data_IF_917967217623
#
_entry.id   IF_917967217623
#
_cell.length_a   1.000
_cell.length_b   1.000
_cell.length_c   1.000
_cell.angle_alpha   90.00
_cell.angle_beta   90.00
_cell.angle_gamma   90.00
#
_symmetry.space_group_name_H-M   'P 1'
#
loop_
_entity.id
_entity.type
_entity.pdbx_description
1 polymer ?
#
# COMPACT_ATOMS: atom_id res chain seq x y z
N UNK A 1 2.78 13.99 25.87
CA UNK A 1 2.35 13.28 25.13
C UNK A 1 3.01 12.27 24.27
N UNK A 2 2.53 11.19 24.25
CA UNK A 2 3.32 10.39 23.23
C UNK A 2 1.51 10.49 21.86
N UNK A 3 2.09 10.67 20.55
CA UNK A 3 0.68 10.95 20.04
C UNK A 3 0.52 9.77 19.13
N UNK A 4 -0.68 8.81 19.74
CA UNK A 4 -1.66 7.82 18.94
C UNK A 4 -1.16 7.05 17.92
N UNK A 5 -1.74 6.28 17.40
CA UNK A 5 -1.57 5.72 16.12
C UNK A 5 -2.73 5.88 15.32
N UNK A 6 -2.91 6.72 14.53
CA UNK A 6 -4.16 6.34 13.58
C UNK A 6 -4.54 7.82 12.84
N UNK A 7 -5.69 8.21 11.96
CA UNK A 7 -6.25 8.43 10.63
C UNK A 7 -5.71 10.49 11.64
N UNK A 8 -5.10 10.95 10.03
CA UNK A 8 -4.83 12.35 10.16
C UNK A 8 -5.70 13.10 9.15
N UNK A 9 -5.76 14.10 8.86
CA UNK A 9 -6.48 15.31 8.49
C UNK A 9 -8.14 14.72 7.43
N UNK A 10 -8.75 14.54 8.44
CA UNK A 10 -10.13 14.32 7.42
C UNK A 10 -10.69 15.29 5.83
N UNK A 11 -10.85 13.82 5.36
CA UNK A 11 -10.69 14.52 3.74
C UNK A 11 -12.48 13.76 3.25
N UNK A 12 -12.75 13.91 2.65
CA UNK A 12 -14.23 13.95 2.12
C UNK A 12 -13.90 13.39 0.64
N UNK A 13 -14.10 12.15 -0.15
CA UNK A 13 -14.42 11.96 -1.12
C UNK A 13 -15.58 12.18 -1.80
N UNK A 14 -15.39 12.71 -3.39
CA UNK A 14 -16.82 13.05 -3.81
C UNK A 14 -17.60 11.61 -4.66
N UNK A 15 -18.51 11.71 -4.72
CA UNK A 15 -19.27 10.62 -5.56
C UNK A 15 -18.76 10.08 -6.76
N UNK A 16 -17.91 10.95 -7.59
CA UNK A 16 -17.42 10.54 -8.85
C UNK A 16 -15.97 10.44 -8.56
N UNK A 17 -15.33 10.06 -7.27
CA UNK A 17 -14.19 9.58 -7.26
C UNK A 17 -13.85 7.83 -7.50
N UNK A 18 -13.19 7.70 -8.14
CA UNK A 18 -13.26 5.99 -8.76
C UNK A 18 -13.19 5.30 -7.70
N UNK A 19 -12.29 5.73 -6.24
CA UNK A 19 -11.83 5.19 -4.82
C UNK A 19 -13.51 5.32 -4.04
N UNK A 20 -14.58 6.03 -4.25
CA UNK A 20 -16.06 6.21 -3.52
C UNK A 20 -16.08 4.48 -4.20
N UNK A 21 -16.32 4.19 -4.88
CA UNK A 21 -16.89 2.86 -5.85
C UNK A 21 -16.58 1.46 -4.60
N UNK A 22 -14.88 1.77 -4.56
CA UNK A 22 -14.38 0.47 -4.00
C UNK A 22 -15.20 0.61 -2.30
N UNK A 23 -15.04 1.80 -1.63
CA UNK A 23 -15.42 1.70 -0.36
C UNK A 23 -16.86 1.32 -0.07
N UNK A 24 -17.41 2.07 -0.97
CA UNK A 24 -19.18 1.85 -1.59
C UNK A 24 -19.20 0.41 -1.02
N UNK A 25 -18.73 -0.19 -2.12
CA UNK A 25 -18.72 -1.80 -1.92
C UNK A 25 -18.34 -2.62 -1.17
N UNK A 26 -17.58 -2.19 0.09
CA UNK A 26 -16.59 -2.24 1.37
C UNK A 26 -17.87 -1.86 2.17
N UNK A 27 -18.71 -1.24 2.58
CA UNK A 27 -19.94 -0.61 3.23
C UNK A 27 -21.22 -1.55 2.78
N UNK A 28 -21.44 -1.38 2.05
CA UNK A 28 -22.44 -2.93 1.70
C UNK A 28 -22.54 -4.36 2.15
N UNK A 29 -20.70 -4.65 1.83
CA UNK A 29 -20.84 -5.61 2.90
C UNK A 29 -20.35 -5.83 3.85
N UNK A 30 -20.13 -4.21 4.75
CA UNK A 30 -19.47 -4.86 5.50
C UNK A 30 -20.62 -4.51 6.56
N UNK A 31 -21.53 -3.51 6.01
CA UNK A 31 -22.63 -2.60 6.70
C UNK A 31 -23.93 -3.02 6.24
N UNK A 32 -25.12 -3.45 7.16
CA UNK A 32 -26.65 -3.30 6.62
C UNK A 32 -27.29 -1.85 6.67
N UNK A 33 -26.64 -0.75 6.49
CA UNK A 33 -26.72 0.43 6.69
C UNK A 33 -26.76 1.05 5.07
N UNK A 34 -27.83 2.34 4.81
CA UNK A 34 -27.86 2.85 3.67
C UNK A 34 -26.55 4.23 4.04
N UNK A 35 -26.41 4.93 5.63
CA UNK A 35 -25.75 5.64 5.25
C UNK A 35 -24.12 6.03 5.40
N UNK A 36 -23.77 5.84 3.92
CA UNK A 36 -22.31 5.80 4.27
C UNK A 36 -21.76 6.79 4.66
N UNK A 37 -21.85 7.97 4.33
CA UNK A 37 -21.40 9.21 5.13
C UNK A 37 -20.92 9.21 6.71
N UNK A 38 -21.98 8.32 7.58
CA UNK A 38 -21.84 8.23 8.74
C UNK A 38 -20.75 7.09 9.38
N UNK A 39 -20.95 5.85 8.48
CA UNK A 39 -20.11 4.44 8.71
C UNK A 39 -18.58 4.90 8.00
N UNK A 40 -18.28 5.27 7.20
CA UNK A 40 -16.77 5.42 6.64
C UNK A 40 -16.65 7.03 6.62
N UNK A 41 -15.61 7.53 7.29
CA UNK A 41 -14.67 8.82 7.36
C UNK A 41 -13.15 8.02 6.32
N UNK A 42 -12.93 9.53 5.82
CA UNK A 42 -11.69 9.02 5.09
C UNK A 42 -10.70 10.18 5.30
N UNK A 43 -9.49 10.01 4.71
CA UNK A 43 -8.19 10.45 5.65
C UNK A 43 -6.66 10.60 4.67
N UNK A 44 -6.32 12.24 4.42
CA UNK A 44 -5.52 11.96 3.57
C UNK A 44 -4.17 11.34 4.35
N UNK A 45 -4.20 11.19 5.84
CA UNK A 45 -2.32 10.98 6.07
C UNK A 45 -3.13 9.97 7.44
N UNK A 46 -2.13 8.94 7.63
CA UNK A 46 -2.47 8.25 9.06
C UNK A 46 -1.28 7.81 9.63
N UNK A 47 -1.08 8.21 10.76
CA UNK A 47 -0.14 7.34 11.76
C UNK A 47 -0.11 6.18 11.95
N UNK A 48 1.26 5.22 11.39
CA UNK A 48 1.07 4.40 11.54
C UNK A 48 2.83 3.64 12.13
N UNK A 49 2.34 2.69 13.00
CA UNK A 49 4.13 2.42 13.47
C UNK A 49 4.75 3.49 14.00
N UNK A 50 4.07 4.72 14.76
CA UNK A 50 4.55 5.70 15.08
C UNK A 50 5.15 6.94 13.32
N UNK A 51 4.79 6.55 12.32
CA UNK A 51 5.28 7.07 11.45
C UNK A 51 4.21 7.87 10.70
N UNK A 52 4.30 8.57 9.69
CA UNK A 52 2.91 9.68 9.24
C UNK A 52 3.29 8.93 7.28
N UNK A 53 2.34 8.07 7.08
CA UNK A 53 1.99 7.71 5.79
C UNK A 53 1.16 8.67 5.29
N UNK A 54 1.03 8.96 3.82
CA UNK A 54 0.04 9.92 3.32
C UNK A 54 -1.07 8.69 2.12
N UNK A 55 -1.75 9.60 1.81
CA UNK A 55 -2.55 8.61 0.45
C UNK A 55 -2.27 9.28 -0.85
N UNK A 56 -2.04 8.25 -1.90
CA UNK A 56 -1.96 8.97 -3.32
C UNK A 56 -2.25 10.08 -3.70
N UNK A 57 -3.77 10.42 -2.94
CA UNK A 57 -4.37 11.40 -3.45
C UNK A 57 -3.80 12.88 -2.97
N UNK A 58 -2.50 12.70 -2.21
CA UNK A 58 -1.74 13.84 -2.10
C UNK A 58 -0.83 14.06 -2.48
N UNK A 59 -1.32 14.89 -3.45
CA UNK A 59 0.03 15.99 -4.59
C UNK A 59 0.43 16.90 -3.92
N UNK A 60 2.14 16.53 -3.35
CA UNK A 60 2.69 17.97 -2.83
C UNK A 60 3.86 18.47 -4.33
N UNK A 61 3.71 19.51 -4.75
CA UNK A 61 4.56 20.35 -5.61
C UNK A 61 4.61 19.13 -7.18
N UNK A 62 3.60 18.90 -7.50
CA UNK A 62 3.13 17.68 -9.33
C UNK A 62 3.70 16.53 -8.49
N UNK A 63 4.03 16.31 -7.49
CA UNK A 63 5.02 14.74 -7.50
C UNK A 63 3.82 13.97 -6.58
N UNK A 64 3.69 12.93 -7.02
CA UNK A 64 2.77 11.99 -5.85
C UNK A 64 3.87 11.18 -5.48
N UNK A 65 3.81 11.36 -3.93
CA UNK A 65 4.47 10.59 -3.10
C UNK A 65 4.26 9.38 -2.64
N UNK A 66 4.27 8.47 -3.65
CA UNK A 66 3.86 6.86 -3.43
C UNK A 66 4.12 6.32 -2.80
N UNK A 67 3.37 6.02 -1.67
CA UNK A 67 3.51 5.70 0.36
C UNK A 67 3.27 3.75 -0.29
N UNK A 68 4.41 3.65 -0.62
CA UNK A 68 4.66 2.18 -0.75
C UNK A 68 4.69 1.32 0.28
N UNK A 69 3.85 0.11 0.57
CA UNK A 69 4.13 -0.51 1.91
C UNK A 69 4.27 -1.66 1.75
N UNK A 70 5.00 -2.32 2.45
CA UNK A 70 4.78 -4.16 2.61
C UNK A 70 3.66 -3.98 3.75
N UNK A 71 2.25 -4.98 3.88
CA UNK A 71 1.87 -5.37 4.44
C UNK A 71 1.54 -7.00 4.63
N UNK A 72 0.61 -7.48 5.82
CA UNK A 72 0.46 -8.98 6.07
C UNK A 72 -1.71 -8.87 5.27
N UNK A 73 -1.24 -9.47 4.47
CA UNK A 73 -2.77 -9.95 3.87
C UNK A 73 -2.92 -11.76 4.42
N UNK A 74 -3.90 -11.97 4.25
CA UNK A 74 -4.28 -13.80 3.78
C UNK A 74 -4.08 -14.61 4.36
N UNK A 75 -3.65 -15.00 5.89
CA UNK A 75 -3.22 -16.01 6.43
C UNK A 75 -1.42 -15.71 6.33
N UNK A 76 -1.35 -14.35 6.64
CA UNK A 76 -0.28 -13.64 7.10
C UNK A 76 0.94 -13.99 5.92
N UNK A 77 0.42 -13.83 4.85
CA UNK A 77 1.01 -13.62 3.26
C UNK A 77 1.57 -12.45 3.31
N UNK A 78 2.72 -11.93 3.16
CA UNK A 78 3.52 -10.45 2.78
C UNK A 78 2.90 -10.57 1.63
N UNK A 79 2.80 -9.38 1.61
CA UNK A 79 1.87 -8.56 0.66
C UNK A 79 2.68 -6.92 0.09
N UNK A 80 2.65 -6.54 -1.13
CA UNK A 80 3.15 -5.21 -1.49
C UNK A 80 2.07 -3.93 -2.52
N UNK A 81 2.15 -3.15 -2.31
CA UNK A 81 1.18 -2.01 -2.95
C UNK A 81 1.40 -0.68 -2.04
N UNK A 82 0.82 -0.02 -3.36
CA UNK A 82 0.74 1.74 -2.82
C UNK A 82 -0.69 1.87 -2.36
N UNK A 83 -0.64 2.71 -0.61
CA UNK A 83 -1.90 3.44 -0.38
C UNK A 83 -2.70 3.84 -1.30
N UNK A 84 -3.98 3.73 -1.28
CA UNK A 84 -4.83 4.83 -2.47
C UNK A 84 -5.46 5.61 -1.61
N UNK A 85 -6.10 5.08 -0.25
CA UNK A 85 -6.51 6.16 0.92
C UNK A 85 -6.70 5.59 2.52
N UNK A 86 -6.64 6.22 3.09
CA UNK A 86 -7.22 5.59 4.51
C UNK A 86 -8.88 5.76 5.09
N UNK A 87 -9.10 4.92 6.16
CA UNK A 87 -10.60 5.11 6.22
C UNK A 87 -10.93 4.38 7.18
N UNK A 88 -11.60 5.31 8.19
CA UNK A 88 -12.50 4.75 9.35
C UNK A 88 -13.70 3.88 9.25
N UNK A 89 -13.95 2.92 9.61
CA UNK A 89 -15.25 1.96 9.76
C UNK A 89 -15.14 1.75 11.06
N UNK A 90 -16.35 2.14 11.70
CA UNK A 90 -16.83 1.37 13.18
C UNK A 90 -15.27 1.63 14.12
N UNK A 91 -14.85 2.98 14.34
CA UNK A 91 -13.88 3.26 15.26
C UNK A 91 -12.89 2.42 14.58
N UNK A 92 -12.20 1.09 13.89
CA UNK A 92 -10.77 0.43 12.95
C UNK A 92 -10.15 1.50 12.10
N UNK A 93 -9.36 1.23 12.13
CA UNK A 93 -8.63 2.76 10.73
C UNK A 93 -8.22 0.84 9.87
N UNK A 94 -8.40 1.33 8.66
CA UNK A 94 -8.32 0.33 7.22
C UNK A 94 -7.21 1.91 6.16
N UNK A 95 -6.74 1.09 5.36
CA UNK A 95 -5.90 1.23 4.05
C UNK A 95 -6.82 0.40 3.03
N UNK A 96 -7.07 1.26 1.66
CA UNK A 96 -7.11 0.77 0.30
C UNK A 96 -6.26 0.77 -0.36
N UNK A 97 -5.33 -0.53 -0.50
CA UNK A 97 -4.24 -0.57 -0.96
C UNK A 97 -3.98 -1.23 -2.78
N UNK A 98 -3.78 -0.49 -3.39
CA UNK A 98 -3.45 -0.90 -5.27
C UNK A 98 -2.50 -2.52 -4.79
N UNK A 99 -2.47 -3.37 -5.08
CA UNK A 99 -1.53 -4.59 -4.66
C UNK A 99 -0.95 -4.62 -6.17
N UNK A 100 0.31 -5.09 -5.74
CA UNK A 100 1.10 -5.32 -6.87
C UNK A 100 1.76 -6.91 -6.78
N UNK A 101 1.87 -7.70 -7.79
CA UNK A 101 1.94 -8.88 -7.61
C UNK A 101 3.78 -8.85 -7.89
N UNK A 102 4.49 -10.06 -6.67
CA UNK A 102 5.69 -10.21 -7.22
C UNK A 102 6.10 -11.17 -8.66
N UNK A 103 6.85 -10.84 -9.20
CA UNK A 103 7.46 -11.27 -10.72
C UNK A 103 8.81 -11.90 -10.18
N UNK A 104 8.84 -12.67 -11.04
CA UNK A 104 10.35 -13.46 -10.71
C UNK A 104 11.14 -12.50 -11.69
N UNK A 105 11.99 -12.24 -11.00
CA UNK A 105 13.19 -11.56 -12.35
C UNK A 105 13.68 -12.84 -13.05
N UNK A 106 14.00 -14.01 -13.02
CA UNK A 106 14.71 -15.10 -13.48
C UNK A 106 14.33 -15.36 -14.53
N UNK A 107 14.76 -15.44 -15.77
CA UNK A 107 14.30 -16.53 -17.14
C UNK A 107 14.53 -17.97 -16.63
N UNK A 108 13.26 -18.19 -17.14
CA UNK A 108 12.99 -20.26 -17.16
C UNK A 108 14.24 -20.53 -17.07
N UNK A 109 14.92 -20.20 -18.28
CA UNK A 109 16.11 -21.43 -18.61
C UNK A 109 16.97 -21.34 -17.14
N UNK A 110 17.28 -19.78 -16.16
CA UNK A 110 18.07 -20.33 -15.46
C UNK A 110 17.06 -20.52 -14.01
N UNK A 111 16.08 -21.01 -14.31
CA UNK A 111 15.35 -21.77 -13.21
C UNK A 111 15.67 -22.98 -13.17
N UNK A 112 15.99 -23.47 -14.13
CA UNK A 112 16.48 -24.86 -14.36
C UNK A 112 18.13 -25.03 -13.76
N UNK A 113 18.46 -24.07 -13.48
CA UNK A 113 19.89 -23.94 -12.85
C UNK A 113 20.40 -24.51 -11.55
N UNK A 114 20.85 -25.10 -10.87
CA UNK A 114 21.36 -25.42 -10.12
C UNK A 114 21.80 -24.33 -9.20
N UNK A 115 22.09 -23.09 -9.40
CA UNK A 115 22.34 -21.86 -8.89
C UNK A 115 20.90 -20.94 -8.83
N UNK A 116 20.03 -21.32 -9.20
CA UNK A 116 18.68 -20.85 -9.00
C UNK A 116 18.44 -20.49 -7.79
N UNK A 117 18.39 -21.71 -6.69
CA UNK A 117 17.88 -21.22 -5.73
C UNK A 117 18.72 -20.26 -4.47
N UNK A 118 20.29 -20.53 -4.97
CA UNK A 118 20.92 -19.56 -4.28
C UNK A 118 20.80 -18.51 -4.81
N UNK A 119 20.84 -17.79 -5.63
CA UNK A 119 20.90 -16.62 -6.12
C UNK A 119 19.19 -16.06 -6.13
N UNK A 120 18.49 -16.83 -6.19
CA UNK A 120 17.20 -16.02 -6.06
C UNK A 120 16.78 -15.86 -4.45
N UNK A 121 17.30 -16.67 -3.49
CA UNK A 121 16.73 -16.51 -1.93
C UNK A 121 17.91 -14.89 -2.02
N UNK A 122 18.83 -15.16 -2.40
CA UNK A 122 20.32 -13.88 -1.79
C UNK A 122 19.57 -12.81 -2.72
N UNK A 123 19.00 -12.71 -3.62
CA UNK A 123 18.30 -11.29 -4.84
C UNK A 123 16.88 -11.25 -3.79
N UNK A 124 16.12 -12.01 -3.97
CA UNK A 124 14.79 -11.47 -2.85
C UNK A 124 15.03 -11.01 -1.70
N UNK A 125 16.30 -11.52 -0.81
CA UNK A 125 16.80 -10.40 0.52
C UNK A 125 16.99 -9.04 0.14
N UNK A 126 17.19 -8.60 -1.07
CA UNK A 126 17.90 -7.56 -1.61
C UNK A 126 17.10 -6.15 -1.96
N UNK A 127 15.99 -7.05 -3.02
CA UNK A 127 15.12 -6.41 -3.63
C UNK A 127 13.86 -7.17 -4.04
N UNK A 128 12.42 -6.56 -4.50
CA UNK A 128 11.19 -7.32 -4.93
C UNK A 128 11.26 -6.93 -6.20
N UNK A 129 10.68 -7.83 -7.33
CA UNK A 129 10.43 -6.86 -8.63
C UNK A 129 8.81 -7.73 -8.26
N UNK A 130 8.19 -5.84 -8.62
CA UNK A 130 6.67 -5.95 -8.33
C UNK A 130 6.18 -5.31 -10.16
N UNK A 131 5.07 -6.38 -10.38
CA UNK A 131 3.59 -6.23 -11.33
C UNK A 131 2.65 -5.08 -11.02
N UNK A 132 2.43 -3.80 -11.11
CA UNK A 132 1.50 -3.17 -11.25
C UNK A 132 -0.27 -3.95 -11.29
N UNK A 133 -1.07 -4.41 -10.64
CA UNK A 133 -2.48 -5.02 -11.01
C UNK A 133 -3.22 -4.11 -10.72
N UNK A 134 -4.56 -4.49 -10.95
CA UNK A 134 -5.69 -3.46 -10.78
C UNK A 134 -6.83 -4.13 -9.50
N UNK A 135 -5.79 -4.60 -9.08
CA UNK A 135 -6.06 -5.07 -7.94
C UNK A 135 -6.67 -4.73 -6.55
N UNK A 136 -7.77 -3.78 -6.03
CA UNK A 136 -7.03 -2.96 -4.56
C UNK A 136 -7.61 -4.02 -3.67
N UNK A 137 -6.81 -4.09 -2.26
CA UNK A 137 -7.49 -4.59 -1.29
C UNK A 137 -7.38 -3.88 -0.17
N UNK A 138 -8.42 -3.85 0.60
CA UNK A 138 -8.42 -3.33 2.24
C UNK A 138 -7.86 -3.99 3.06
N UNK A 139 -6.76 -3.27 3.90
CA UNK A 139 -6.51 -4.00 4.76
C UNK A 139 -6.51 -3.06 6.50
N UNK A 140 -6.44 -3.47 7.30
CA UNK A 140 -6.20 -2.80 9.04
C UNK A 140 -5.01 -2.13 8.55
N UNK A 141 -5.22 -1.00 8.82
CA UNK A 141 -2.96 -0.68 9.17
C UNK A 141 -2.82 -1.22 10.33
N UNK A 142 -3.27 -1.64 11.36
CA UNK A 142 -2.30 -2.85 12.12
C UNK A 142 -1.16 -3.39 11.54
N UNK A 143 -2.10 -4.19 10.33
CA UNK A 143 -1.25 -5.15 9.60
C UNK A 143 -0.13 -4.30 8.43
N UNK A 144 0.08 -3.25 8.48
CA UNK A 144 0.91 -2.27 7.37
C UNK A 144 2.35 -2.83 8.39
N UNK A 145 3.55 -3.46 8.04
CA UNK A 145 4.64 -3.45 8.61
C UNK A 145 5.87 -2.47 8.15
N UNK A 146 5.57 -1.88 7.01
CA UNK A 146 6.73 -0.93 6.77
C UNK A 146 6.79 0.00 5.46
N UNK A 147 7.54 1.26 5.23
CA UNK A 147 7.39 1.45 4.42
C UNK A 147 8.36 1.23 3.29
N UNK A 148 8.39 1.41 1.99
CA UNK A 148 9.44 0.53 0.71
C UNK A 148 9.36 2.15 -0.03
N UNK A 149 10.83 2.06 -0.28
CA UNK A 149 11.59 3.46 -1.42
C UNK A 149 10.84 2.58 -2.82
N UNK A 150 10.77 2.86 -3.50
CA UNK A 150 10.69 2.45 -4.62
C UNK A 150 11.61 3.00 -5.83
N UNK A 151 12.30 2.16 -6.83
CA UNK A 151 12.98 2.65 -7.81
C UNK A 151 12.00 2.12 -9.05
N UNK A 152 11.51 3.14 -10.02
CA UNK A 152 10.97 2.87 -11.09
C UNK A 152 11.93 2.79 -12.62
N UNK A 153 12.13 2.30 -13.01
CA UNK A 153 12.98 1.98 -14.61
C UNK A 153 12.78 3.54 -15.57
N UNK A 154 13.54 3.72 -16.29
CA UNK A 154 13.18 5.09 -17.15
C UNK A 154 12.55 4.86 -18.17
N UNK A 155 11.92 3.86 -18.52
CA UNK A 155 10.79 3.26 -19.22
C UNK A 155 9.42 3.27 -19.01
N UNK A 156 9.30 3.32 -17.51
CA UNK A 156 8.00 3.44 -16.94
C UNK A 156 7.12 1.99 -16.51
N UNK A 157 8.16 1.18 -17.03
CA UNK A 157 7.68 -0.51 -16.47
C UNK A 157 8.07 -0.93 -15.40
N UNK A 158 6.86 -1.59 -15.42
CA UNK A 158 6.75 -2.06 -13.79
C UNK A 158 7.39 -2.85 -12.93
N UNK A 159 8.67 -2.45 -13.03
CA UNK A 159 9.54 -3.31 -12.37
C UNK A 159 10.09 -2.22 -11.04
N UNK A 160 9.33 -2.30 -10.12
CA UNK A 160 9.66 -1.54 -8.91
C UNK A 160 10.33 -2.15 -7.58
N UNK A 161 11.59 -1.77 -7.65
CA UNK A 161 12.61 -2.40 -6.63
C UNK A 161 12.96 -2.05 -5.56
N UNK A 162 12.52 -2.97 -4.08
CA UNK A 162 11.71 -2.25 -2.93
C UNK A 162 12.50 -2.64 -1.96
N UNK A 163 13.73 -2.01 -1.32
CA UNK A 163 14.87 -2.33 -0.70
C UNK A 163 14.39 -1.97 1.45
N UNK A 164 14.72 -2.69 2.22
CA UNK A 164 14.22 -2.39 3.32
C UNK A 164 14.97 -0.82 4.00
N UNK A 165 15.93 0.05 3.02
CA UNK A 165 16.53 0.69 3.83
C UNK A 165 15.38 2.23 3.62
N UNK A 166 15.59 2.45 4.95
CA UNK A 166 14.35 3.57 5.09
C UNK A 166 14.46 4.57 4.53
N UNK A 167 13.97 5.59 3.52
CA UNK A 167 14.55 6.70 3.28
C UNK A 167 14.66 7.57 4.58
N UNK A 168 15.72 8.38 4.98
CA UNK A 168 16.15 9.04 5.50
C UNK A 168 16.17 10.37 5.14
N UNK A 169 15.59 10.72 4.07
CA UNK A 169 15.66 12.16 3.48
C UNK A 169 14.42 12.83 3.06
N UNK A 170 13.20 12.13 3.38
CA UNK A 170 11.75 12.38 2.77
C UNK A 170 11.07 12.28 4.01
N UNK A 171 10.96 12.24 5.18
CA UNK A 171 9.98 12.36 6.40
C UNK A 171 10.28 13.99 7.00
N UNK A 172 9.24 14.56 6.33
CA UNK A 172 9.10 16.07 7.39
C UNK A 172 8.67 15.20 8.53
#
# INVERSE_FOLDING_TARGET
MCAVDGPLDLFSLAHNDPLFDELFDYHQQMCNCNNYNMCIKTYRRCRVLKQIFHSLQYIKRKNTISYFVQYLFRSNQTEFGTIKIFFQHHGQTFALIQHFQVINAFSDYLKESRYYDLLKQSIDNFYFVLKKTNINRIVSVEKIQKHLIIFEDALGKSHVLTTPVSSMTEHD
#
